data_IF_934596484045
#
_entry.id   IF_934596484045
#
_cell.length_a   1.000
_cell.length_b   1.000
_cell.length_c   1.000
_cell.angle_alpha   90.00
_cell.angle_beta   90.00
_cell.angle_gamma   90.00
#
_symmetry.space_group_name_H-M   'P 1'
#
loop_
_entity.id
_entity.type
_entity.pdbx_description
1 polymer ?
#
# COMPACT_ATOMS: atom_id res chain seq x y z
N UNK A 1 -32.63 -40.17 3.38
CA UNK A 1 -32.83 -38.94 2.51
C UNK A 1 -31.73 -38.43 2.83
N UNK A 2 -30.97 -37.39 1.78
CA UNK A 2 -29.98 -37.19 1.50
C UNK A 2 -28.51 -36.33 2.15
N UNK A 3 -28.01 -37.15 2.47
CA UNK A 3 -26.63 -36.03 2.81
C UNK A 3 -26.04 -35.52 1.38
N UNK A 4 -26.51 -34.24 1.38
CA UNK A 4 -25.70 -33.45 0.52
C UNK A 4 -24.27 -33.51 1.33
N UNK A 5 -23.52 -34.09 0.43
CA UNK A 5 -21.22 -33.51 0.32
C UNK A 5 -21.27 -32.13 0.32
N UNK A 6 -20.68 -31.73 1.47
CA UNK A 6 -20.83 -30.02 1.84
C UNK A 6 -19.45 -30.11 0.60
N UNK A 7 -19.50 -29.87 -0.67
CA UNK A 7 -18.39 -29.99 -1.63
C UNK A 7 -19.02 -29.18 -2.76
N UNK A 8 -19.86 -28.00 -2.64
CA UNK A 8 -20.20 -27.51 -3.55
C UNK A 8 -21.32 -26.50 -3.28
N UNK A 9 -21.00 -25.51 -1.59
CA UNK A 9 -21.32 -24.16 -1.97
C UNK A 9 -21.00 -23.15 -2.62
N UNK A 10 -22.05 -23.21 -3.67
CA UNK A 10 -21.85 -22.34 -4.85
C UNK A 10 -21.86 -20.80 -4.00
N UNK A 11 -20.56 -20.13 -3.76
CA UNK A 11 -20.55 -18.71 -3.33
C UNK A 11 -20.64 -17.81 -4.49
N UNK A 12 -21.15 -16.66 -4.30
CA UNK A 12 -21.45 -15.63 -4.76
C UNK A 12 -19.62 -14.82 -5.35
N UNK A 13 -19.78 -14.65 -6.63
CA UNK A 13 -18.48 -13.60 -7.22
C UNK A 13 -17.70 -12.91 -6.35
N UNK A 14 -16.62 -13.60 -5.65
CA UNK A 14 -16.19 -13.08 -4.87
C UNK A 14 -15.45 -11.67 -4.65
N UNK A 15 -15.45 -11.06 -3.49
CA UNK A 15 -15.08 -9.76 -3.19
C UNK A 15 -13.53 -9.75 -3.00
N UNK A 16 -12.51 -8.78 -3.27
CA UNK A 16 -11.31 -8.42 -3.42
C UNK A 16 -11.18 -6.97 -2.61
N UNK A 17 -10.47 -6.93 -1.65
CA UNK A 17 -9.97 -5.95 -0.61
C UNK A 17 -8.42 -6.07 -0.73
N UNK A 18 -8.17 -4.82 -1.22
CA UNK A 18 -6.63 -4.68 -0.83
C UNK A 18 -6.69 -3.39 0.21
N UNK A 19 -6.35 -4.34 1.28
CA UNK A 19 -5.66 -2.95 2.56
C UNK A 19 -4.60 -2.17 2.87
N UNK A 20 -4.89 -0.86 1.71
CA UNK A 20 -3.50 -0.09 2.04
C UNK A 20 -3.84 1.04 2.59
N UNK A 21 -2.67 1.14 3.77
CA UNK A 21 -2.67 2.01 4.79
C UNK A 21 -2.94 3.35 4.37
N UNK A 22 -2.82 4.25 3.27
CA UNK A 22 -3.28 5.26 2.48
C UNK A 22 -4.76 4.77 1.43
N UNK A 23 -4.32 4.13 0.96
CA UNK A 23 -5.62 3.56 -0.23
C UNK A 23 -5.96 2.39 -0.34
N UNK A 24 -7.60 1.69 -0.10
CA UNK A 24 -7.92 0.67 -0.03
C UNK A 24 -8.63 0.68 -1.24
N UNK A 25 -8.46 -0.31 -2.10
CA UNK A 25 -9.24 -1.18 -3.32
C UNK A 25 -9.86 -1.97 -2.65
N UNK A 26 -11.18 -1.93 -3.62
CA UNK A 26 -12.02 -2.72 -3.41
C UNK A 26 -12.98 -3.09 -4.53
N UNK A 27 -13.21 -4.37 -5.03
CA UNK A 27 -14.02 -4.46 -6.29
C UNK A 27 -14.45 -6.04 -6.20
N UNK A 28 -15.10 -6.85 -7.13
CA UNK A 28 -15.23 -8.14 -7.65
C UNK A 28 -13.93 -8.79 -8.25
N UNK A 29 -14.21 -10.32 -8.13
CA UNK A 29 -13.48 -10.93 -8.97
C UNK A 29 -13.31 -10.71 -10.08
N UNK A 30 -12.50 -11.29 -10.81
CA UNK A 30 -12.56 -11.11 -12.52
C UNK A 30 -12.79 -9.66 -13.37
N UNK A 31 -12.89 -8.57 -12.33
CA UNK A 31 -12.89 -7.25 -12.93
C UNK A 31 -11.09 -6.82 -13.08
N UNK A 32 -11.00 -5.91 -14.36
CA UNK A 32 -9.55 -5.51 -14.77
C UNK A 32 -9.10 -4.54 -13.75
N UNK A 33 -9.90 -3.90 -12.97
CA UNK A 33 -9.48 -2.59 -12.46
C UNK A 33 -10.61 -2.92 -11.10
N UNK A 34 -10.17 -2.05 -10.09
CA UNK A 34 -10.96 -1.66 -8.77
C UNK A 34 -12.19 -1.12 -9.06
N UNK A 35 -13.20 -1.49 -9.01
CA UNK A 35 -14.42 -0.75 -8.63
C UNK A 35 -14.55 0.66 -7.69
N UNK A 36 -13.94 0.27 -7.01
CA UNK A 36 -13.23 1.74 -6.05
C UNK A 36 -11.95 2.17 -5.47
N UNK A 37 -11.45 3.04 -5.38
CA UNK A 37 -10.43 3.85 -4.53
C UNK A 37 -10.81 4.10 -3.86
N UNK A 38 -10.53 3.94 -2.25
CA UNK A 38 -10.82 4.83 -1.33
C UNK A 38 -9.89 4.67 -0.07
N UNK A 39 -10.03 6.40 0.32
CA UNK A 39 -8.65 6.83 1.22
C UNK A 39 -9.05 5.88 2.48
N UNK A 40 -8.32 5.64 3.27
CA UNK A 40 -8.01 5.04 4.21
C UNK A 40 -8.16 5.90 5.95
N UNK A 41 -9.40 6.37 5.90
CA UNK A 41 -9.60 7.88 6.71
C UNK A 41 -10.64 7.88 7.25
N UNK A 42 -10.94 8.04 8.28
CA UNK A 42 -12.41 8.66 9.77
C UNK A 42 -11.64 10.07 9.73
N UNK A 43 -12.59 10.80 9.71
CA UNK A 43 -13.09 12.57 9.48
C UNK A 43 -14.41 12.63 10.60
N UNK A 44 -14.10 13.21 12.03
CA UNK A 44 -14.73 13.31 12.84
C UNK A 44 -14.62 15.00 12.65
N UNK A 45 -15.99 15.37 12.73
CA UNK A 45 -16.33 16.91 12.93
C UNK A 45 -15.45 17.81 14.01
N UNK A 46 -14.43 19.09 13.29
CA UNK A 46 -14.17 19.67 14.57
C UNK A 46 -14.78 20.68 15.19
N UNK A 47 -15.81 21.14 14.72
CA UNK A 47 -16.51 21.90 14.91
C UNK A 47 -18.57 21.67 15.21
N UNK A 48 -18.90 21.71 16.12
CA UNK A 48 -20.70 21.11 16.25
C UNK A 48 -21.14 22.23 15.17
N UNK A 49 -20.98 23.72 15.60
CA UNK A 49 -22.03 24.82 14.92
C UNK A 49 -21.95 24.97 13.41
N UNK A 50 -21.17 24.37 12.96
CA UNK A 50 -20.98 23.93 10.95
C UNK A 50 -21.33 22.95 10.53
N UNK A 51 -22.09 22.13 11.18
CA UNK A 51 -23.00 21.53 10.56
C UNK A 51 -23.90 21.99 9.90
N UNK A 52 -23.76 22.40 8.94
CA UNK A 52 -24.86 23.50 7.31
C UNK A 52 -25.94 22.16 7.48
N UNK A 53 -27.39 22.78 6.84
CA UNK A 53 -28.12 21.60 7.15
C UNK A 53 -27.92 20.95 5.70
N UNK A 54 -27.94 19.47 6.46
CA UNK A 54 -27.52 18.58 4.74
C UNK A 54 -26.47 17.58 5.55
N UNK A 55 -25.73 17.97 6.02
CA UNK A 55 -24.56 16.66 6.54
C UNK A 55 -25.02 16.26 7.88
N UNK A 56 -25.81 14.84 7.60
CA UNK A 56 -26.14 14.31 8.99
C UNK A 56 -25.00 13.37 9.06
N UNK A 57 -24.63 12.97 10.23
CA UNK A 57 -23.54 12.27 10.78
C UNK A 57 -22.00 13.10 11.27
N UNK A 58 -22.12 12.71 12.14
CA UNK A 58 -20.97 13.06 13.11
C UNK A 58 -19.15 12.72 12.60
N UNK A 59 -19.59 11.13 11.90
CA UNK A 59 -18.03 10.72 10.94
C UNK A 59 -18.68 10.31 9.75
N UNK A 60 -16.97 10.64 8.81
CA UNK A 60 -17.48 10.49 7.37
C UNK A 60 -16.08 9.96 6.89
N UNK A 61 -16.10 8.68 6.02
CA UNK A 61 -15.55 8.07 6.18
C UNK A 61 -14.81 8.40 4.52
N UNK A 62 -13.24 7.66 4.06
CA UNK A 62 -12.70 7.84 2.83
C UNK A 62 -13.31 9.25 2.12
N UNK A 63 -13.30 8.60 0.79
CA UNK A 63 -13.74 9.95 -0.29
C UNK A 63 -14.44 11.00 0.39
N UNK A 64 -15.79 10.73 0.78
CA UNK A 64 -15.95 11.59 1.76
C UNK A 64 -15.39 12.47 2.58
N UNK A 65 -14.78 11.80 3.84
CA UNK A 65 -14.06 12.75 4.40
C UNK A 65 -12.69 13.25 3.80
N UNK A 66 -12.33 12.87 3.00
CA UNK A 66 -11.13 13.70 2.18
C UNK A 66 -11.78 14.89 1.29
N UNK A 67 -13.30 15.01 0.72
CA UNK A 67 -13.50 16.15 0.32
C UNK A 67 -13.99 17.06 1.49
N UNK A 68 -14.44 16.96 2.83
CA UNK A 68 -14.26 17.56 3.79
C UNK A 68 -13.43 17.92 4.90
N UNK A 69 -12.66 17.33 4.17
CA UNK A 69 -11.21 17.42 5.34
C UNK A 69 -10.98 18.53 6.36
N UNK A 70 -11.19 20.02 5.48
CA UNK A 70 -11.35 21.35 6.07
C UNK A 70 -12.19 21.58 7.75
N UNK A 71 -13.11 20.71 7.09
CA UNK A 71 -14.24 20.99 8.65
C UNK A 71 -13.80 19.64 9.52
N UNK A 72 -13.30 18.53 8.70
CA UNK A 72 -12.80 17.23 9.86
C UNK A 72 -11.40 17.17 10.69
N UNK A 73 -11.63 16.49 11.42
CA UNK A 73 -10.01 15.73 12.02
C UNK A 73 -10.05 14.51 11.33
N UNK A 74 -9.50 14.80 10.51
CA UNK A 74 -8.57 13.02 9.98
C UNK A 74 -8.24 12.23 11.23
N UNK A 75 -8.09 11.18 11.01
CA UNK A 75 -7.80 10.26 11.44
C UNK A 75 -7.38 8.60 10.63
N UNK A 76 -5.73 8.16 10.71
CA UNK A 76 -5.60 6.99 10.08
C UNK A 76 -6.06 5.60 10.96
N UNK A 77 -6.69 4.96 10.69
CA UNK A 77 -6.52 3.85 11.35
C UNK A 77 -5.10 2.25 11.22
N UNK A 78 -4.61 2.75 10.17
CA UNK A 78 -3.41 2.25 10.08
C UNK A 78 -2.27 3.07 10.08
N UNK A 79 -0.78 2.34 10.88
CA UNK A 79 0.21 2.79 10.83
C UNK A 79 1.03 1.65 10.40
N UNK A 80 2.31 2.22 9.74
CA UNK A 80 3.41 1.07 8.84
C UNK A 80 2.84 0.04 8.65
N UNK A 81 1.13 -0.33 8.17
CA UNK A 81 0.37 -1.14 7.17
C UNK A 81 0.00 -2.28 8.65
N UNK A 82 -0.10 -2.03 9.75
CA UNK A 82 -0.41 -2.69 11.08
C UNK A 82 -1.80 -1.71 10.97
N UNK A 83 -3.13 -2.21 11.40
CA UNK A 83 -4.17 -1.61 12.15
C UNK A 83 -3.78 -1.51 13.42
N UNK A 84 -4.12 -0.71 14.12
CA UNK A 84 -3.99 -0.05 15.40
C UNK A 84 -5.45 0.33 15.90
N UNK A 85 -6.14 1.32 15.32
CA UNK A 85 -7.26 1.28 16.12
C UNK A 85 -8.56 0.41 14.96
N UNK A 86 -8.84 -0.32 15.46
CA UNK A 86 -10.06 -1.78 15.15
C UNK A 86 -11.24 -1.19 14.63
N UNK A 87 -11.92 -0.51 15.45
CA UNK A 87 -13.15 0.54 15.37
C UNK A 87 -13.03 1.37 14.37
N UNK A 88 -11.70 2.07 14.10
CA UNK A 88 -11.67 3.16 12.75
C UNK A 88 -12.09 2.12 11.59
N UNK A 89 -11.25 0.93 11.50
CA UNK A 89 -11.21 -0.54 10.49
C UNK A 89 -12.54 -0.65 9.74
N UNK A 90 -12.75 -1.10 10.91
CA UNK A 90 -14.57 -2.05 10.67
C UNK A 90 -15.63 -0.94 10.23
N UNK A 91 -15.51 0.51 10.59
CA UNK A 91 -16.75 1.36 10.19
C UNK A 91 -16.12 1.38 8.78
N UNK A 92 -14.69 1.59 8.44
CA UNK A 92 -14.43 1.66 6.81
C UNK A 92 -14.46 0.21 5.95
N UNK A 93 -14.26 -0.79 6.59
CA UNK A 93 -15.01 -2.00 5.47
C UNK A 93 -16.27 -2.11 6.09
N UNK A 94 -17.23 -1.70 6.46
CA UNK A 94 -19.01 -1.49 6.72
C UNK A 94 -18.61 -0.61 5.29
N UNK A 95 -18.44 0.67 5.64
CA UNK A 95 -18.80 2.19 4.28
C UNK A 95 -18.11 1.04 3.14
N UNK A 96 -17.24 0.49 2.80
CA UNK A 96 -16.64 0.06 1.33
C UNK A 96 -17.55 -1.12 0.81
N UNK A 97 -18.13 -2.02 2.22
CA UNK A 97 -19.19 -3.19 1.81
C UNK A 97 -20.22 -2.45 1.18
N UNK A 98 -20.97 -2.15 1.90
CA UNK A 98 -22.29 -1.23 2.17
C UNK A 98 -22.72 -0.06 1.30
N UNK A 99 -21.74 0.63 1.46
CA UNK A 99 -22.25 1.52 0.70
C UNK A 99 -21.32 2.11 -0.68
N UNK A 100 -20.13 1.58 -0.84
CA UNK A 100 -19.36 1.78 -2.21
C UNK A 100 -19.79 0.46 -2.73
N UNK A 101 -19.66 -0.63 -2.30
CA UNK A 101 -19.76 -1.49 -3.62
C UNK A 101 -21.37 -1.96 -3.72
N UNK A 102 -22.31 -1.12 -3.05
CA UNK A 102 -23.62 -1.46 -2.42
C UNK A 102 -24.30 -2.84 -2.56
N UNK A 103 -23.21 -3.62 -1.78
CA UNK A 103 -23.88 -5.51 -1.16
C UNK A 103 -25.01 -5.36 -0.67
N UNK A 104 -26.06 -6.22 -0.71
CA UNK A 104 -27.53 -6.13 0.13
C UNK A 104 -26.94 -7.55 1.03
N UNK A 105 -26.10 -8.38 0.47
CA UNK A 105 -25.92 -9.91 1.48
C UNK A 105 -24.60 -10.15 1.49
N UNK A 106 -23.96 -9.71 2.14
CA UNK A 106 -22.22 -9.65 2.39
C UNK A 106 -21.95 -11.38 2.48
N UNK A 107 -23.03 -11.80 3.08
CA UNK A 107 -23.17 -13.06 3.65
C UNK A 107 -22.40 -14.14 2.81
N UNK A 108 -22.97 -14.20 1.63
CA UNK A 108 -23.29 -15.13 0.39
C UNK A 108 -21.86 -15.08 -0.66
N UNK A 109 -20.37 -13.96 0.24
CA UNK A 109 -19.39 -13.46 -0.96
C UNK A 109 -18.29 -14.06 -0.28
N UNK A 110 -16.89 -14.73 -0.58
CA UNK A 110 -16.08 -14.72 -0.15
C UNK A 110 -15.16 -13.38 -0.71
N UNK A 111 -14.19 -13.09 0.72
CA UNK A 111 -13.46 -12.02 0.53
C UNK A 111 -11.98 -12.49 0.78
N UNK A 112 -10.93 -12.44 -0.40
CA UNK A 112 -10.16 -12.47 -0.50
C UNK A 112 -9.49 -10.83 0.15
N UNK A 113 -8.76 -10.59 1.62
CA UNK A 113 -8.09 -9.90 2.20
C UNK A 113 -7.18 -9.44 1.83
N UNK A 114 -5.88 -8.51 1.66
CA UNK A 114 -4.22 -7.93 2.12
C UNK A 114 -3.90 -7.96 3.27
N UNK A 115 -2.77 -8.10 3.50
CA UNK A 115 -2.37 -7.40 4.85
C UNK A 115 -0.77 -7.60 4.65
N UNK A 116 -0.18 -6.52 5.60
CA UNK A 116 1.60 -6.27 5.10
C UNK A 116 2.03 -7.62 5.52
N UNK A 117 3.57 -7.53 4.81
CA UNK A 117 4.29 -8.38 5.45
C UNK A 117 5.04 -8.69 7.15
N UNK A 118 4.92 -9.73 7.54
CA UNK A 118 5.46 -9.82 9.15
C UNK A 118 4.47 -9.01 9.88
N UNK A 119 3.13 -9.09 9.72
CA UNK A 119 2.30 -8.30 10.73
C UNK A 119 2.23 -9.53 11.92
N UNK A 120 1.79 -8.81 12.99
CA UNK A 120 1.80 -9.41 14.15
C UNK A 120 0.40 -10.62 14.02
N UNK A 121 1.15 -12.12 14.02
CA UNK A 121 -0.42 -13.19 13.97
C UNK A 121 -1.77 -12.82 15.01
N UNK A 122 -1.21 -11.50 15.67
CA UNK A 122 -2.74 -11.23 16.81
C UNK A 122 -3.20 -10.46 15.89
N UNK A 123 -3.18 -9.34 15.00
CA UNK A 123 -3.60 -8.53 14.35
C UNK A 123 -4.57 -9.61 13.21
N UNK A 124 -4.09 -10.37 12.95
CA UNK A 124 -4.77 -11.47 11.45
C UNK A 124 -5.80 -11.96 12.13
N UNK A 125 -5.60 -12.67 13.78
CA UNK A 125 -6.42 -12.69 14.22
C UNK A 125 -7.58 -12.11 14.64
N UNK A 126 -7.27 -10.84 15.11
CA UNK A 126 -8.87 -10.08 15.23
C UNK A 126 -8.78 -9.59 13.88
N UNK A 127 -8.25 -9.41 12.50
CA UNK A 127 -9.22 -9.10 11.09
C UNK A 127 -10.32 -10.37 11.13
N UNK A 128 -9.65 -11.14 11.25
CA UNK A 128 -10.39 -12.95 10.63
C UNK A 128 -11.69 -12.63 11.69
N UNK A 129 -11.59 -12.38 13.25
CA UNK A 129 -12.51 -12.73 13.83
C UNK A 129 -13.47 -11.26 13.53
N UNK A 130 -13.19 -10.12 13.38
CA UNK A 130 -14.06 -9.44 13.16
C UNK A 130 -14.77 -9.54 11.66
N UNK A 131 -14.49 -10.34 10.51
CA UNK A 131 -14.87 -10.66 9.70
C UNK A 131 -15.73 -11.61 9.18
N UNK A 132 -15.49 -12.97 10.59
CA UNK A 132 -16.21 -13.91 10.33
C UNK A 132 -17.37 -13.88 11.49
N UNK A 133 -17.19 -12.96 12.52
CA UNK A 133 -17.89 -12.85 13.49
C UNK A 133 -19.17 -11.73 13.08
N UNK A 134 -18.18 -10.64 12.69
CA UNK A 134 -19.57 -8.91 12.89
C UNK A 134 -19.87 -9.37 11.28
N UNK A 135 -19.15 -9.53 10.62
CA UNK A 135 -19.06 -9.22 8.63
C UNK A 135 -20.12 -10.33 8.39
N UNK A 136 -20.12 -11.91 9.54
CA UNK A 136 -20.72 -12.84 8.56
C UNK A 136 -20.26 -13.41 7.63
N UNK A 137 -18.83 -13.88 7.12
CA UNK A 137 -18.24 -14.11 5.98
C UNK A 137 -18.75 -15.63 5.86
N UNK A 138 -18.75 -16.12 4.79
CA UNK A 138 -18.65 -17.35 4.52
C UNK A 138 -17.37 -18.22 4.33
N UNK A 139 -16.41 -17.46 3.51
CA UNK A 139 -14.96 -17.57 3.27
C UNK A 139 -14.50 -16.30 3.30
N UNK A 140 -12.95 -16.25 3.68
CA UNK A 140 -11.92 -15.64 4.19
C UNK A 140 -10.38 -16.19 3.64
N UNK A 141 -9.97 -15.34 2.45
CA UNK A 141 -8.51 -15.72 2.21
C UNK A 141 -7.36 -14.43 2.62
N UNK A 142 -6.82 -14.36 3.31
CA UNK A 142 -5.65 -13.58 3.52
C UNK A 142 -3.80 -13.44 2.83
N UNK A 143 -3.73 -12.24 2.12
CA UNK A 143 -2.67 -12.82 0.99
C UNK A 143 -1.97 -11.92 1.31
N UNK A 144 -1.05 -12.04 1.29
CA UNK A 144 0.55 -11.34 0.82
C UNK A 144 0.29 -10.15 -0.63
N UNK A 145 0.40 -9.12 -0.29
CA UNK A 145 0.34 -7.96 -1.29
C UNK A 145 1.50 -8.56 -2.36
N UNK A 146 2.51 -8.47 -2.09
CA UNK A 146 3.66 -9.00 -2.99
C UNK A 146 3.49 -9.89 -3.85
N UNK A 147 3.05 -11.25 -3.48
CA UNK A 147 2.62 -12.31 -4.27
C UNK A 147 1.78 -12.10 -5.35
N UNK A 148 0.46 -11.34 -4.75
CA UNK A 148 -0.81 -10.93 -5.73
C UNK A 148 0.02 -10.18 -7.23
N UNK A 149 0.97 -8.90 -6.83
CA UNK A 149 1.53 -7.92 -6.97
C UNK A 149 2.65 -8.78 -8.29
N UNK A 150 3.13 -10.42 -8.19
CA UNK A 150 3.44 -10.91 -9.04
C UNK A 150 2.44 -11.59 -9.89
N UNK A 151 2.22 -12.23 -9.08
CA UNK A 151 0.61 -13.08 -10.46
C UNK A 151 0.06 -11.79 -11.41
N UNK A 152 -0.43 -10.36 -10.80
CA UNK A 152 -0.89 -9.61 -11.78
C UNK A 152 0.17 -9.51 -13.17
N UNK A 153 1.46 -9.49 -12.90
CA UNK A 153 2.72 -9.48 -13.72
C UNK A 153 2.82 -10.75 -14.88
N UNK A 154 1.94 -12.07 -14.68
CA UNK A 154 1.83 -12.83 -15.45
C UNK A 154 3.66 -13.33 -15.05
N UNK A 155 3.75 -13.70 -13.71
CA UNK A 155 4.95 -13.85 -13.82
C UNK A 155 5.03 -14.90 -12.13
N UNK A 156 5.87 -16.45 -11.90
CA UNK A 156 5.79 -16.77 -10.58
C UNK A 156 6.67 -16.71 -9.87
N UNK A 157 8.31 -16.05 -10.71
CA UNK A 157 9.17 -16.19 -10.00
C UNK A 157 9.51 -14.63 -10.29
N UNK A 158 10.26 -14.05 -9.13
CA UNK A 158 10.65 -12.60 -9.02
C UNK A 158 10.69 -12.07 -7.82
N UNK A 159 11.62 -10.93 -7.76
CA UNK A 159 11.84 -10.08 -6.65
C UNK A 159 10.65 -8.48 -6.56
N UNK A 160 9.97 -9.14 -5.68
CA UNK A 160 8.89 -7.75 -5.70
C UNK A 160 9.36 -6.86 -4.64
N UNK A 161 9.37 -5.75 -4.84
CA UNK A 161 9.76 -4.08 -4.10
C UNK A 161 8.12 -3.41 -4.17
N UNK A 162 7.72 -3.22 -3.17
CA UNK A 162 6.35 -3.14 -2.68
C UNK A 162 6.57 -1.64 -1.79
N UNK A 163 6.43 -0.11 -2.46
CA UNK A 163 6.30 0.82 -1.91
C UNK A 163 5.03 1.28 -1.22
N UNK A 164 4.46 1.13 -0.50
CA UNK A 164 3.20 1.67 -0.32
C UNK A 164 3.00 3.28 0.44
N UNK A 165 2.27 3.18 1.32
CA UNK A 165 1.99 4.88 1.74
C UNK A 165 2.44 4.64 3.44
N UNK A 166 2.28 3.19 3.89
CA UNK A 166 2.58 2.72 5.16
C UNK A 166 4.10 2.39 5.46
N UNK A 167 4.23 1.92 4.86
CA UNK A 167 5.72 0.78 4.98
C UNK A 167 6.34 0.12 3.43
N UNK A 168 7.43 0.51 3.50
CA UNK A 168 8.03 -0.42 1.70
C UNK A 168 8.62 -2.30 2.48
N UNK A 169 8.42 -2.85 1.42
CA UNK A 169 9.24 -4.43 1.37
C UNK A 169 9.96 -4.93 0.46
N UNK A 170 10.38 -5.75 0.35
CA UNK A 170 11.08 -6.36 -0.74
C UNK A 170 10.23 -7.83 -0.45
N UNK A 171 10.06 -8.87 -1.12
CA UNK A 171 9.43 -9.64 -0.81
C UNK A 171 10.18 -10.78 -2.48
N UNK A 172 10.85 -11.48 -1.98
CA UNK A 172 11.08 -12.77 -2.91
C UNK A 172 10.47 -13.84 -3.43
N UNK A 173 10.20 -14.28 -4.55
CA UNK A 173 9.56 -15.44 -4.66
C UNK A 173 9.58 -16.05 -5.69
N UNK A 174 9.77 -17.71 -5.62
CA UNK A 174 9.87 -18.41 -6.20
C UNK A 174 8.70 -19.55 -6.55
N UNK A 175 8.47 -19.81 -7.69
CA UNK A 175 7.50 -20.82 -7.86
C UNK A 175 6.06 -20.35 -7.37
N UNK A 176 5.66 -19.39 -6.94
CA UNK A 176 4.59 -18.87 -6.73
C UNK A 176 4.45 -18.66 -5.26
N UNK A 177 5.24 -18.88 -4.42
CA UNK A 177 6.02 -18.90 -2.74
C UNK A 177 6.93 -18.04 -2.73
N UNK A 178 6.20 -16.77 -1.48
CA UNK A 178 7.12 -16.12 -1.28
C UNK A 178 8.07 -16.81 0.21
N UNK A 179 9.33 -16.49 -0.10
CA UNK A 179 10.37 -16.82 1.05
C UNK A 179 10.25 -16.19 2.02
N UNK A 180 9.82 -16.58 3.13
CA UNK A 180 9.85 -15.79 4.46
C UNK A 180 10.88 -15.28 5.29
N UNK A 181 12.18 -16.61 4.99
CA UNK A 181 13.34 -15.87 5.09
C UNK A 181 14.39 -15.08 5.52
N UNK A 182 13.80 -14.76 4.14
CA UNK A 182 14.60 -13.71 2.90
C UNK A 182 13.64 -12.43 2.80
N UNK A 183 12.27 -11.92 3.08
CA UNK A 183 11.06 -10.81 3.06
C UNK A 183 12.42 -9.81 4.21
N UNK A 184 12.40 -8.67 3.33
CA UNK A 184 12.95 -7.37 4.33
C UNK A 184 11.88 -6.21 4.16
N UNK A 185 11.93 -5.83 4.85
CA UNK A 185 10.65 -4.86 5.46
C UNK A 185 11.16 -3.44 6.31
N UNK A 186 10.90 -1.95 5.87
CA UNK A 186 11.28 -1.07 6.22
C UNK A 186 10.26 -0.28 6.98
N UNK A 187 9.81 0.11 7.92
CA UNK A 187 8.68 1.16 8.36
C UNK A 187 9.18 2.49 8.00
N UNK A 188 9.11 2.13 6.70
CA UNK A 188 8.75 3.85 5.63
C UNK A 188 8.39 4.11 4.61
N UNK A 189 7.59 5.27 4.37
CA UNK A 189 6.58 4.37 3.22
C UNK A 189 6.39 6.08 2.74
N UNK A 190 5.34 6.48 1.68
CA UNK A 190 5.08 7.70 1.53
C UNK A 190 4.12 8.87 2.13
N UNK A 191 3.78 7.98 3.50
CA UNK A 191 3.73 9.08 4.83
C UNK A 191 4.47 9.88 5.35
N UNK A 192 5.71 8.91 5.45
CA UNK A 192 7.27 9.65 6.34
C UNK A 192 7.85 10.46 5.22
N UNK A 193 7.74 10.00 3.81
CA UNK A 193 7.84 11.07 2.92
C UNK A 193 7.03 12.51 2.83
N UNK A 194 6.02 12.41 3.25
CA UNK A 194 4.88 13.55 3.13
C UNK A 194 5.50 14.33 4.60
N UNK A 195 5.63 13.78 5.52
CA UNK A 195 6.22 14.27 7.12
C UNK A 195 7.89 14.73 6.64
N UNK A 196 8.46 14.40 5.47
CA UNK A 196 9.54 15.15 5.44
C UNK A 196 9.44 16.41 4.63
N UNK A 197 8.46 16.27 3.54
CA UNK A 197 8.54 17.53 2.66
C UNK A 197 7.51 18.49 3.63
N UNK A 198 6.75 18.54 4.42
CA UNK A 198 6.25 19.19 5.30
C UNK A 198 7.64 19.97 6.09
N UNK A 199 8.48 19.02 6.74
CA UNK A 199 9.56 20.08 7.53
C UNK A 199 10.55 20.57 6.68
N UNK A 200 10.56 19.80 5.49
CA UNK A 200 11.86 21.06 4.51
C UNK A 200 10.90 21.99 3.97
N UNK A 201 9.54 22.33 3.99
CA UNK A 201 9.04 23.26 3.17
C UNK A 201 8.61 24.48 4.19
N UNK A 202 8.19 23.97 5.84
CA UNK A 202 8.82 24.58 6.69
C UNK A 202 10.09 25.83 6.83
N UNK A 203 11.17 25.01 6.62
CA UNK A 203 12.43 25.36 6.43
C UNK A 203 12.65 26.33 5.45
N UNK A 204 12.21 25.71 3.99
CA UNK A 204 12.87 26.55 3.18
C UNK A 204 11.68 27.55 2.42
N UNK A 205 10.67 27.50 2.58
CA UNK A 205 8.98 28.31 2.62
C UNK A 205 8.78 29.43 3.71
N UNK A 206 9.30 28.87 4.76
CA UNK A 206 8.47 29.69 6.09
C UNK A 206 6.98 28.85 6.27
N UNK A 207 6.34 28.39 5.92
CA UNK A 207 5.02 27.78 5.73
C UNK A 207 4.65 26.47 6.64
N UNK A 208 3.61 26.55 8.10
CA UNK A 208 3.71 25.83 8.67
C UNK A 208 2.40 25.16 8.47
N UNK A 209 2.89 24.32 8.15
CA UNK A 209 0.75 23.44 7.80
C UNK A 209 0.86 22.59 8.85
N UNK A 210 0.31 22.49 9.91
CA UNK A 210 -0.19 21.30 11.25
C UNK A 210 -1.02 20.66 10.89
N UNK A 211 -2.21 21.19 10.75
CA UNK A 211 -3.54 20.34 10.70
C UNK A 211 -3.31 18.92 10.00
N UNK A 212 -4.04 18.09 10.44
CA UNK A 212 -4.28 16.31 9.76
C UNK A 212 -5.22 17.01 8.29
N UNK A 213 -5.75 18.17 8.03
CA UNK A 213 -6.19 18.26 6.39
C UNK A 213 -5.12 19.16 5.65
N UNK A 214 -4.03 19.55 6.27
CA UNK A 214 -3.11 20.27 5.89
C UNK A 214 -1.84 19.81 5.98
N UNK A 215 -1.51 18.30 6.40
CA UNK A 215 -0.65 17.25 5.58
C UNK A 215 -1.49 16.50 3.93
N UNK A 216 -2.68 16.45 4.37
CA UNK A 216 -3.30 15.91 3.15
C UNK A 216 -2.86 16.77 2.08
N UNK A 217 -2.69 18.38 2.18
CA UNK A 217 -2.23 19.08 0.80
C UNK A 217 -0.86 18.97 0.38
N UNK A 218 0.07 18.53 1.62
CA UNK A 218 1.31 18.16 1.62
C UNK A 218 1.32 16.90 0.81
N UNK A 219 0.72 16.13 0.66
CA UNK A 219 0.59 14.81 0.14
C UNK A 219 0.65 14.82 -1.38
N UNK A 220 -0.39 15.96 -1.37
CA UNK A 220 -0.56 16.54 -2.94
C UNK A 220 0.52 17.15 -3.42
N UNK A 221 1.05 17.80 -3.08
CA UNK A 221 2.44 18.27 -3.59
C UNK A 221 3.68 17.56 -3.80
N UNK A 222 3.69 16.10 -2.76
CA UNK A 222 4.27 15.13 -2.98
C UNK A 222 3.88 14.22 -4.29
N UNK A 223 2.46 14.49 -4.43
CA UNK A 223 2.70 13.52 -6.01
C UNK A 223 2.42 13.70 -7.19
N UNK A 224 2.20 15.73 -7.36
CA UNK A 224 2.16 16.60 -8.11
C UNK A 224 3.63 16.44 -8.41
N UNK A 225 4.88 17.44 -7.62
CA UNK A 225 6.18 18.10 -7.72
C UNK A 225 7.30 16.88 -7.08
N UNK A 226 7.27 15.97 -6.59
CA UNK A 226 8.80 15.34 -6.27
C UNK A 226 8.80 14.43 -7.04
N UNK A 227 10.22 14.10 -7.18
CA UNK A 227 11.12 13.23 -7.91
C UNK A 227 12.03 12.52 -7.29
N UNK A 228 12.76 11.16 -7.89
CA UNK A 228 13.67 10.84 -7.41
C UNK A 228 14.83 11.48 -8.56
N UNK A 229 16.16 11.62 -8.04
CA UNK A 229 17.49 11.73 -8.83
C UNK A 229 18.47 10.68 -8.47
N UNK A 230 18.75 10.24 -9.86
CA UNK A 230 19.73 9.61 -10.17
C UNK A 230 21.30 9.49 -9.00
N UNK A 231 21.50 10.65 -8.58
CA UNK A 231 22.64 11.20 -8.32
C UNK A 231 22.34 12.45 -7.68
N UNK A 232 22.31 12.22 -6.04
CA UNK A 232 21.59 13.59 -5.32
C UNK A 232 22.79 14.95 -5.55
N UNK A 233 24.48 14.58 -5.48
CA UNK A 233 24.99 15.30 -5.48
C UNK A 233 25.18 16.26 -6.45
N UNK A 234 24.91 15.62 -7.78
CA UNK A 234 24.86 16.03 -9.39
C UNK A 234 23.91 17.10 -9.28
N UNK A 235 22.35 16.55 -8.68
CA UNK A 235 21.32 17.89 -8.94
C UNK A 235 21.73 18.36 -7.56
N UNK A 236 22.12 18.26 -6.78
CA UNK A 236 22.28 19.67 -5.32
C UNK A 236 23.77 20.49 -6.34
N UNK A 237 24.79 20.32 -6.67
CA UNK A 237 25.54 20.89 -7.87
C UNK A 237 24.79 22.10 -9.05
N UNK A 238 23.91 21.09 -9.41
CA UNK A 238 23.17 21.64 -10.32
C UNK A 238 21.64 22.95 -9.66
N UNK A 239 21.64 22.65 -8.48
CA UNK A 239 21.03 23.76 -8.01
C UNK A 239 21.40 24.89 -7.49
N UNK A 240 23.01 24.64 -6.77
CA UNK A 240 23.82 25.52 -6.46
C UNK A 240 24.03 26.36 -7.37
N UNK A 241 24.26 25.88 -8.53
CA UNK A 241 24.58 26.49 -9.80
C UNK A 241 23.72 27.43 -10.73
N UNK A 242 22.43 28.02 -10.17
CA UNK A 242 21.43 28.60 -10.15
C UNK A 242 20.53 28.45 -11.53
N UNK A 243 20.05 27.29 -12.05
CA UNK A 243 19.52 26.59 -12.60
C UNK A 243 18.34 26.48 -12.48
N UNK A 244 17.22 27.39 -12.34
CA UNK A 244 16.32 27.66 -11.44
C UNK A 244 14.69 27.13 -12.56
N UNK A 245 15.26 26.58 -13.54
CA UNK A 245 14.20 25.92 -14.32
C UNK A 245 13.58 24.15 -13.73
N UNK A 246 14.56 24.06 -12.34
CA UNK A 246 13.84 23.40 -11.33
C UNK A 246 13.07 23.85 -10.50
N UNK A 247 12.64 25.09 -9.97
CA UNK A 247 11.73 25.19 -9.25
C UNK A 247 10.31 24.99 -9.61
N UNK A 248 9.42 24.41 -9.10
CA UNK A 248 7.64 24.46 -9.28
C UNK A 248 6.87 25.37 -8.34
N UNK A 249 5.90 26.03 -9.27
CA UNK A 249 5.13 26.81 -8.25
C UNK A 249 3.70 26.03 -8.34
N UNK A 250 3.36 25.72 -6.89
CA UNK A 250 2.49 24.71 -6.82
C UNK A 250 1.25 26.18 -5.67
N UNK A 251 -0.10 25.66 -6.21
CA UNK A 251 -1.00 26.59 -5.79
C UNK A 251 -1.67 25.98 -4.45
N UNK A 252 -1.68 26.17 -3.46
CA UNK A 252 -2.45 25.88 -2.31
C UNK A 252 -4.14 26.15 -2.71
N UNK A 253 -4.81 25.53 -2.09
CA UNK A 253 -6.50 25.55 -2.00
C UNK A 253 -7.05 26.59 -1.76
N UNK A 254 -6.09 28.02 -0.34
CA UNK A 254 -6.33 29.55 -0.67
C UNK A 254 -6.54 30.55 -1.54
N UNK A 255 -5.51 29.44 -2.52
CA UNK A 255 -4.93 30.75 -3.72
C UNK A 255 -3.25 31.24 -3.60
N UNK A 256 -2.79 30.72 -2.37
CA UNK A 256 -1.46 30.80 -2.35
C UNK A 256 -0.37 30.54 -3.23
N UNK A 257 0.93 30.96 -3.72
CA UNK A 257 1.43 30.22 -4.62
C UNK A 257 3.01 30.09 -3.52
N UNK A 258 3.27 28.77 -3.54
CA UNK A 258 4.89 28.17 -3.40
C UNK A 258 5.46 27.86 -4.23
N UNK A 259 6.58 28.13 -4.03
CA UNK A 259 7.74 28.35 -4.75
C UNK A 259 8.58 26.83 -4.15
N UNK A 260 8.71 25.81 -4.51
CA UNK A 260 9.50 24.67 -4.32
C UNK A 260 10.50 23.96 -4.61
N UNK A 261 11.61 24.27 -4.54
CA UNK A 261 13.01 24.44 -5.28
C UNK A 261 13.50 22.62 -5.23
N UNK A 262 14.78 22.32 -3.81
CA UNK A 262 15.38 21.63 -3.68
C UNK A 262 14.44 20.67 -2.86
N UNK A 263 13.38 21.06 -2.12
CA UNK A 263 13.11 19.77 -1.37
C UNK A 263 11.91 18.88 -1.98
N UNK A 264 12.11 18.93 -3.45
CA UNK A 264 11.38 18.26 -4.34
C UNK A 264 12.26 16.74 -4.26
N UNK A 265 13.08 16.56 -4.72
CA UNK A 265 14.40 15.52 -4.57
C UNK A 265 14.79 15.18 -3.09
N UNK A 266 15.10 16.30 -1.99
CA UNK A 266 15.65 15.91 -1.04
C UNK A 266 14.20 14.89 -0.08
N UNK A 267 13.05 15.00 -0.40
CA UNK A 267 11.91 14.67 0.39
C UNK A 267 12.15 12.84 -0.01
N UNK A 268 11.96 12.44 -0.98
CA UNK A 268 11.65 11.10 -1.27
C UNK A 268 12.80 10.64 -1.40
N UNK A 269 14.33 11.27 -1.21
CA UNK A 269 14.92 10.66 -0.76
C UNK A 269 15.36 9.67 0.54
N UNK A 270 14.47 9.99 1.75
CA UNK A 270 14.40 9.42 3.14
C UNK A 270 14.29 7.82 2.20
N UNK A 271 13.92 6.95 1.24
CA UNK A 271 13.36 5.77 1.13
C UNK A 271 15.38 5.28 0.91
N UNK A 272 15.94 5.78 0.37
CA UNK A 272 17.20 5.27 0.33
C UNK A 272 18.33 5.94 0.84
N UNK A 273 17.81 7.21 1.73
CA UNK A 273 18.88 6.75 2.70
C UNK A 273 18.42 8.01 3.80
N UNK A 274 17.52 6.65 4.70
CA UNK A 274 16.73 6.44 6.01
C UNK A 274 17.57 7.65 7.43
N UNK A 275 18.79 7.33 7.06
CA UNK A 275 19.50 7.87 8.23
C UNK A 275 19.15 9.85 8.51
N UNK A 276 18.65 10.19 7.17
CA UNK A 276 18.21 11.44 7.09
C UNK A 276 17.15 11.90 8.05
N UNK A 277 16.34 10.90 8.20
CA UNK A 277 15.19 10.84 9.43
C UNK A 277 15.82 10.80 10.69
N UNK A 278 16.73 9.94 10.91
CA UNK A 278 17.71 9.53 11.90
C UNK A 278 17.01 8.39 12.18
N UNK A 279 16.46 7.90 11.07
CA UNK A 279 16.49 5.79 11.11
C UNK A 279 17.61 4.98 11.15
N UNK A 280 17.52 4.03 11.43
CA UNK A 280 18.39 3.01 11.60
C UNK A 280 18.29 2.09 10.68
N UNK A 281 17.18 2.13 9.52
CA UNK A 281 17.23 1.45 8.29
C UNK A 281 18.11 1.38 7.48
N UNK A 282 17.85 0.28 6.52
CA UNK A 282 19.66 0.42 5.04
C UNK A 282 18.15 1.35 4.46
N UNK A 283 18.55 1.83 3.01
CA UNK A 283 18.01 2.01 2.07
C UNK A 283 17.21 1.00 1.35
N UNK A 284 16.00 1.49 0.66
CA UNK A 284 15.50 0.61 -0.16
C UNK A 284 16.43 -0.33 -1.05
N UNK A 285 17.05 0.25 -1.88
CA UNK A 285 18.37 -0.71 -3.02
C UNK A 285 19.12 -1.82 -2.10
N UNK A 286 19.58 -1.05 -1.24
CA UNK A 286 20.49 -2.38 -0.49
C UNK A 286 19.58 -3.37 -0.11
N UNK A 287 18.32 -3.11 1.17
CA UNK A 287 17.39 -3.83 1.39
C UNK A 287 16.86 -4.84 0.37
N UNK A 288 16.84 -4.11 -0.81
CA UNK A 288 16.42 -5.19 -1.82
C UNK A 288 17.42 -6.44 -2.47
N UNK A 289 18.99 -5.72 -2.26
CA UNK A 289 19.88 -6.23 -2.70
C UNK A 289 19.70 -7.38 -1.46
N UNK A 290 20.32 -7.01 -0.24
CA UNK A 290 20.08 -8.10 0.56
C UNK A 290 19.26 -8.83 0.90
N UNK A 291 17.68 -9.07 0.51
CA UNK A 291 16.76 -10.28 0.21
C UNK A 291 16.97 -10.99 -0.41
N UNK A 292 17.73 -10.42 -1.56
CA UNK A 292 18.40 -11.16 -3.34
C UNK A 292 19.42 -12.35 -2.47
N UNK A 293 20.36 -11.49 -1.69
CA UNK A 293 21.05 -12.31 -1.21
C UNK A 293 21.30 -13.41 -0.21
N UNK A 294 19.88 -13.31 0.50
CA UNK A 294 19.49 -14.17 1.65
C UNK A 294 19.01 -15.43 0.84
N UNK A 295 18.72 -15.23 -0.30
CA UNK A 295 18.43 -16.43 -1.19
C UNK A 295 19.21 -17.59 -1.72
N UNK A 296 19.42 -18.88 -2.06
CA UNK A 296 19.96 -19.48 -2.63
C UNK A 296 21.04 -19.36 -3.73
N UNK A 297 22.53 -19.34 -3.94
CA UNK A 297 22.97 -18.69 -5.18
C UNK A 297 22.31 -18.63 -6.99
N UNK A 298 21.67 -19.87 -6.52
CA UNK A 298 21.04 -20.62 -8.10
C UNK A 298 20.01 -19.41 -7.96
N UNK A 299 19.10 -19.43 -7.65
CA UNK A 299 17.98 -18.47 -7.81
C UNK A 299 18.13 -16.81 -7.27
N UNK A 300 19.69 -16.41 -7.32
CA UNK A 300 19.86 -14.97 -7.37
C UNK A 300 19.57 -14.29 -8.92
N UNK A 301 20.34 -15.24 -9.79
CA UNK A 301 20.15 -14.53 -11.09
C UNK A 301 18.83 -14.30 -11.51
N UNK A 302 17.86 -15.07 -11.35
CA UNK A 302 16.61 -15.55 -11.92
C UNK A 302 16.06 -14.01 -11.08
N UNK A 303 16.17 -13.99 -9.77
CA UNK A 303 15.41 -12.59 -9.03
C UNK A 303 16.11 -11.29 -9.36
N UNK A 304 17.31 -11.01 -10.04
CA UNK A 304 17.65 -9.96 -9.88
C UNK A 304 17.42 -9.77 -11.77
N UNK A 305 16.67 -10.79 -12.40
CA UNK A 305 16.37 -10.14 -13.93
C UNK A 305 14.68 -10.23 -13.73
N UNK A 306 14.27 -10.18 -12.71
CA UNK A 306 12.73 -10.32 -12.27
C UNK A 306 12.37 -9.66 -11.26
N UNK A 307 12.83 -8.07 -11.06
CA UNK A 307 12.36 -7.33 -9.97
C UNK A 307 11.21 -6.57 -10.33
N UNK A 308 10.34 -6.67 -9.66
CA UNK A 308 8.99 -5.66 -10.09
C UNK A 308 8.21 -5.11 -8.96
N UNK A 309 8.56 -3.74 -9.53
CA UNK A 309 7.79 -2.62 -8.81
C UNK A 309 6.06 -2.56 -8.79
N UNK A 310 5.89 -2.17 -6.88
CA UNK A 310 4.60 -2.18 -7.21
C UNK A 310 4.06 -1.38 -5.97
N UNK A 311 2.79 -0.54 -5.81
CA UNK A 311 2.73 0.35 -4.39
C UNK A 311 2.52 1.54 -5.09
N UNK A 312 1.83 2.37 -4.54
CA UNK A 312 1.88 4.00 -4.93
C UNK A 312 3.23 4.56 -5.11
N UNK A 313 4.00 4.70 -4.27
CA UNK A 313 5.05 5.80 -3.89
C UNK A 313 6.38 5.14 -4.78
N UNK A 314 6.17 3.66 -5.29
CA UNK A 314 6.78 3.78 -7.26
C UNK A 314 6.64 4.03 -8.01
N UNK A 315 5.58 5.32 -8.06
CA UNK A 315 5.16 6.11 -8.98
C UNK A 315 5.36 7.47 -9.29
N UNK A 316 6.35 7.50 -8.32
CA UNK A 316 7.40 8.97 -8.38
C UNK A 316 7.94 9.33 -9.28
N UNK A 317 8.85 9.78 -10.20
CA UNK A 317 9.19 10.18 -11.99
C UNK A 317 10.49 9.75 -11.15
N UNK A 318 11.16 8.74 -11.96
CA UNK A 318 12.71 8.32 -11.78
C UNK A 318 13.26 7.49 -10.49
N UNK A 319 12.24 6.69 -9.95
CA UNK A 319 12.16 5.63 -9.39
C UNK A 319 12.50 4.45 -9.77
N UNK A 320 12.39 4.02 -10.55
CA UNK A 320 13.04 2.94 -11.74
C UNK A 320 14.56 3.10 -11.85
N UNK A 321 14.84 4.14 -12.57
CA UNK A 321 15.83 4.95 -12.96
C UNK A 321 17.22 4.47 -11.67
N UNK A 322 16.84 5.63 -10.81
CA UNK A 322 17.30 5.31 -9.43
C UNK A 322 17.86 4.01 -8.94
N UNK A 323 16.78 3.28 -8.59
CA UNK A 323 16.94 2.15 -8.40
C UNK A 323 17.45 1.06 -8.97
N UNK A 324 17.33 0.91 -10.56
CA UNK A 324 18.57 0.35 -11.23
C UNK A 324 20.15 0.77 -11.23
N UNK A 325 20.35 1.98 -11.18
CA UNK A 325 21.85 2.80 -10.71
C UNK A 325 22.08 2.22 -9.86
N UNK A 326 21.56 2.07 -8.62
CA UNK A 326 21.84 1.82 -7.16
C UNK A 326 22.10 0.17 -6.89
N UNK A 327 21.13 -0.73 -7.65
CA UNK A 327 21.30 -1.50 -7.81
C UNK A 327 22.64 -2.04 -8.86
N UNK A 328 22.87 -1.87 -10.03
CA UNK A 328 23.95 -1.70 -10.78
C UNK A 328 25.53 -1.65 -9.57
N UNK A 329 25.25 -0.35 -9.27
CA UNK A 329 26.81 -0.26 -7.86
C UNK A 329 26.85 -1.46 -7.48
N UNK A 330 25.42 -1.58 -6.90
CA UNK A 330 25.54 -2.74 -5.42
C UNK A 330 26.15 -4.31 -6.05
N UNK A 331 25.55 -4.54 -7.55
CA UNK A 331 26.06 -5.80 -7.62
C UNK A 331 27.39 -5.95 -9.23
N UNK A 332 27.67 -4.66 -8.88
CA UNK A 332 29.34 -4.55 -9.68
C UNK A 332 29.30 -5.17 -10.91
N UNK A 333 28.15 -4.77 -11.87
CA UNK A 333 27.86 -5.31 -13.09
C UNK A 333 28.20 -6.95 -13.22
N UNK A 334 27.96 -7.18 -11.92
CA UNK A 334 27.94 -8.99 -12.41
C UNK A 334 26.80 -10.14 -13.08
N UNK A 335 25.97 -9.32 -12.05
CA UNK A 335 24.30 -9.72 -13.40
C UNK A 335 23.50 -8.54 -13.73
N UNK A 336 22.99 -8.87 -15.19
CA UNK A 336 21.61 -8.48 -15.63
C UNK A 336 21.09 -8.34 -14.80
N UNK A 337 20.47 -7.16 -14.79
CA UNK A 337 19.52 -6.58 -13.65
C UNK A 337 18.51 -6.26 -14.46
N UNK A 338 17.02 -6.32 -14.18
CA UNK A 338 15.90 -5.66 -14.84
C UNK A 338 15.11 -5.52 -13.80
N UNK A 339 14.30 -3.85 -14.01
CA UNK A 339 13.46 -3.93 -13.50
C UNK A 339 11.84 -3.04 -14.14
N UNK A 340 11.14 -3.96 -13.87
CA UNK A 340 9.86 -4.24 -14.35
C UNK A 340 8.60 -2.97 -13.31
N UNK A 341 8.31 -2.19 -13.91
CA UNK A 341 7.72 -1.17 -13.80
C UNK A 341 6.12 -0.91 -14.29
N UNK A 342 4.98 -2.21 -14.24
CA UNK A 342 3.40 -1.78 -14.86
C UNK A 342 3.15 -0.44 -14.79
N UNK A 343 2.32 0.19 -15.41
CA UNK A 343 2.05 1.61 -15.47
C UNK A 343 0.86 1.89 -14.38
N UNK A 344 -0.07 0.37 -14.14
CA UNK A 344 -1.14 0.48 -13.52
C UNK A 344 -0.42 -0.43 -11.63
N UNK A 345 0.59 -0.08 -11.67
CA UNK A 345 1.35 -0.28 -10.12
C UNK A 345 0.74 0.07 -8.94
N UNK A 346 -0.14 1.14 -9.22
CA UNK A 346 -0.85 1.40 -7.84
C UNK A 346 -1.70 0.41 -7.35
N UNK A 347 -2.31 -0.21 -8.00
CA UNK A 347 -3.48 -0.92 -7.82
C UNK A 347 -2.87 -2.95 -8.10
N UNK A 348 -1.98 -2.62 -8.89
CA UNK A 348 -1.27 -4.14 -8.96
C UNK A 348 -1.72 -5.48 -8.21
N UNK A 349 -1.78 -5.21 -6.65
CA UNK A 349 -1.90 -5.89 -5.97
C UNK A 349 -3.95 -6.25 -5.95
N UNK A 350 -4.36 -5.75 -5.98
CA UNK A 350 -5.58 -5.76 -6.35
C UNK A 350 -6.05 -6.87 -7.39
N UNK A 351 -5.49 -5.87 -8.50
CA UNK A 351 -5.48 -6.95 -10.04
C UNK A 351 -4.82 -8.60 -9.45
N UNK A 352 -3.81 -8.38 -9.16
CA UNK A 352 -3.26 -10.26 -9.00
C UNK A 352 -4.11 -10.53 -7.80
N UNK A 353 -5.30 -9.88 -7.26
CA UNK A 353 -6.15 -10.79 -6.28
C UNK A 353 -7.38 -11.16 -7.18
N UNK A 354 -7.97 -10.13 -7.88
CA UNK A 354 -8.79 -10.44 -9.16
C UNK A 354 -9.00 -11.46 -9.36
N UNK A 355 -7.60 -11.58 -10.49
CA UNK A 355 -6.98 -13.23 -11.48
C UNK A 355 -7.07 -14.07 -10.28
N UNK A 356 -6.27 -13.86 -8.86
CA UNK A 356 -6.13 -15.44 -8.15
C UNK A 356 -7.26 -16.18 -8.06
N UNK A 357 -8.53 -15.13 -7.42
CA UNK A 357 -9.60 -15.89 -7.18
C UNK A 357 -10.40 -16.17 -8.20
N UNK A 358 -10.42 -15.32 -9.41
CA UNK A 358 -11.11 -16.25 -10.77
C UNK A 358 -10.63 -17.37 -10.40
N UNK A 359 -9.47 -17.69 -10.62
CA UNK A 359 -9.43 -19.71 -10.60
C UNK A 359 -9.87 -20.50 -10.26
N UNK A 360 -10.17 -21.34 -10.84
CA UNK A 360 -10.92 -23.06 -10.45
C UNK A 360 -10.53 -23.32 -9.23
N UNK A 361 -8.91 -23.68 -9.34
CA UNK A 361 -8.46 -24.01 -8.59
C UNK A 361 -7.86 -23.61 -7.15
N UNK A 362 -8.55 -21.98 -7.07
CA UNK A 362 -8.57 -21.63 -5.82
C UNK A 362 -9.10 -21.83 -4.31
N UNK A 363 -10.33 -22.59 -5.28
CA UNK A 363 -11.78 -22.47 -3.91
C UNK A 363 -11.57 -23.43 -2.82
N UNK A 364 -10.10 -24.07 -3.31
CA UNK A 364 -9.49 -25.00 -2.01
C UNK A 364 -9.04 -24.19 -1.37
N UNK A 365 -8.43 -22.94 -1.40
CA UNK A 365 -7.60 -22.13 -0.77
C UNK A 365 -8.28 -21.20 0.75
N UNK A 366 -9.90 -21.22 0.26
CA UNK A 366 -10.65 -20.44 1.27
C UNK A 366 -10.48 -21.04 2.85
N UNK A 367 -10.47 -20.60 3.44
CA UNK A 367 -10.64 -20.77 4.84
C UNK A 367 -12.17 -20.86 4.79
N UNK A 368 -13.00 -21.79 5.15
CA UNK A 368 -14.23 -21.52 5.61
C UNK A 368 -14.45 -21.08 6.88
N UNK A 369 -16.19 -20.25 7.31
CA UNK A 369 -16.39 -19.98 8.62
C UNK A 369 -17.03 -21.35 9.54
N UNK A 370 -16.72 -22.48 8.88
CA UNK A 370 -17.24 -23.65 9.55
C UNK A 370 -16.07 -24.31 10.20
N UNK A 371 -14.63 -23.87 9.14
CA UNK A 371 -13.21 -24.12 9.79
C UNK A 371 -13.05 -23.25 10.57
N UNK A 372 -13.29 -21.55 10.31
CA UNK A 372 -12.74 -20.69 11.54
C UNK A 372 -13.53 -21.06 13.16
N UNK A 373 -14.80 -21.78 13.24
CA UNK A 373 -15.33 -21.84 14.29
C UNK A 373 -14.98 -23.16 15.10
N UNK A 374 -14.54 -24.16 14.02
CA UNK A 374 -13.56 -25.51 14.62
C UNK A 374 -12.29 -25.23 15.37
N UNK A 375 -11.63 -24.69 14.28
CA UNK A 375 -10.27 -23.87 14.76
C UNK A 375 -9.57 -22.84 13.96
N UNK A 376 -9.54 -22.02 14.91
CA UNK A 376 -9.13 -20.35 14.82
C UNK A 376 -7.94 -20.05 14.48
N UNK A 377 -7.30 -21.22 14.07
CA UNK A 377 -5.37 -21.64 13.96
C UNK A 377 -5.41 -21.33 12.41
N UNK A 378 -6.60 -22.01 11.76
CA UNK A 378 -6.78 -22.33 10.34
C UNK A 378 -6.28 -20.78 9.10
N UNK A 379 -6.75 -20.02 9.64
CA UNK A 379 -6.09 -18.41 9.15
C UNK A 379 -4.80 -18.46 9.12
N UNK A 380 -3.55 -18.87 9.72
CA UNK A 380 -2.40 -18.81 9.50
C UNK A 380 -1.83 -19.78 9.02
N UNK A 381 -2.61 -21.40 8.27
CA UNK A 381 -1.49 -22.42 7.57
C UNK A 381 -1.45 -21.80 6.13
N UNK A 382 -2.06 -20.69 5.61
CA UNK A 382 -1.77 -20.08 4.28
C UNK A 382 -0.41 -19.18 4.35
N UNK A 383 0.52 -19.47 5.61
CA UNK A 383 1.48 -18.73 5.59
C UNK A 383 3.03 -19.65 5.83
N UNK A 384 3.00 -20.89 5.62
CA UNK A 384 4.10 -22.12 5.30
C UNK A 384 3.72 -22.72 3.33
#
# INVERSE_FOLDING_TARGET
MNQLSDSDALYNQPIVIDNGSGIIKVGFSGEERPKALEYSLVGHVKYEKVMLEGLQGDTFVGNKAQKLRGLLRLRYPMTHGVVEDWDSMELIWSYMLNEVLQLQNIEEHPLLITEAPMNPLKNREVMAQVLFETFNLPALYISNPAVLSLYASGRTTGCVVDCGEGYCSTVPIYDGFALPASIMRMDIGGRDITEQLQFQLRKSAGISLFSSSELEVVRMIKEKVCYLAKNIKKEEDRYLQGHHDLGSVFKLPDGKCIEIGNDRYRAPEILFSPQIIGSGYDGLSDMCMQSIWKVDLDLRKTLLSSIILSGGTTTLRGFGERMLHDLEALSKGTCKIKIIAPPERKYTTWVGGSILTGLSTFQKLWTKKSDWLEDNTRVFSNLM
#
